data_IF_218022359686
#
_entry.id   IF_218022359686
#
_cell.length_a   1.000
_cell.length_b   1.000
_cell.length_c   1.000
_cell.angle_alpha   90.00
_cell.angle_beta   90.00
_cell.angle_gamma   90.00
#
_symmetry.space_group_name_H-M   'P 1'
#
loop_
_entity.id
_entity.type
_entity.pdbx_description
1 polymer ?
#
# COMPACT_ATOMS: atom_id res chain seq x y z
N UNK A 1 18.81 -0.46 -11.24
CA UNK A 1 18.57 -2.07 -11.64
C UNK A 1 17.27 -2.10 -11.01
N UNK A 2 15.95 -2.74 -10.89
CA UNK A 2 15.34 -2.97 -10.18
C UNK A 2 15.46 -4.11 -9.64
N UNK A 3 15.37 -4.06 -7.80
CA UNK A 3 15.50 -5.11 -7.16
C UNK A 3 14.83 -6.70 -7.85
N UNK A 4 13.46 -6.55 -8.31
CA UNK A 4 13.01 -7.73 -8.81
C UNK A 4 13.52 -8.30 -10.48
N UNK A 5 14.75 -7.76 -11.18
CA UNK A 5 15.38 -8.55 -11.88
C UNK A 5 16.09 -9.47 -10.98
N UNK A 6 16.79 -9.39 -9.99
CA UNK A 6 17.76 -10.03 -9.54
C UNK A 6 17.11 -11.41 -8.54
N UNK A 7 15.60 -10.98 -8.66
CA UNK A 7 15.39 -12.35 -8.06
C UNK A 7 14.40 -13.22 -9.04
N UNK A 8 15.05 -13.34 -10.28
CA UNK A 8 14.21 -14.11 -11.35
C UNK A 8 12.80 -14.29 -11.57
N UNK A 9 12.30 -13.33 -11.01
CA UNK A 9 10.37 -13.45 -10.84
C UNK A 9 9.95 -13.29 -12.30
N UNK A 10 10.73 -12.27 -13.10
CA UNK A 10 10.19 -12.18 -14.47
C UNK A 10 10.23 -12.95 -15.77
N UNK A 11 9.59 -14.09 -15.77
CA UNK A 11 10.06 -15.24 -16.73
C UNK A 11 8.54 -14.94 -17.42
N UNK A 12 7.89 -13.67 -17.78
CA UNK A 12 6.27 -13.77 -18.62
C UNK A 12 7.15 -12.74 -20.23
N UNK A 13 7.24 -13.72 -20.90
CA UNK A 13 7.41 -13.43 -22.46
C UNK A 13 7.62 -12.35 -22.89
N UNK A 14 8.71 -12.14 -22.95
CA UNK A 14 9.61 -10.79 -23.60
C UNK A 14 10.25 -11.58 -24.44
N UNK A 15 9.44 -11.51 -26.04
CA UNK A 15 9.55 -11.81 -27.40
C UNK A 15 10.92 -11.12 -27.67
N UNK A 16 12.45 -11.44 -27.68
CA UNK A 16 13.47 -11.27 -28.12
C UNK A 16 13.41 -10.81 -29.87
N UNK A 17 12.64 -9.79 -29.64
CA UNK A 17 13.00 -9.12 -31.36
C UNK A 17 13.98 -7.74 -31.20
N UNK A 18 15.41 -8.20 -31.78
CA UNK A 18 16.37 -7.40 -31.55
C UNK A 18 15.99 -6.11 -33.17
N UNK A 19 16.04 -4.92 -32.58
CA UNK A 19 16.28 -3.72 -33.42
C UNK A 19 17.15 -3.13 -33.31
N UNK A 20 18.40 -2.59 -33.95
CA UNK A 20 19.19 -1.99 -33.42
C UNK A 20 19.01 -0.17 -33.26
N UNK A 21 19.61 -0.18 -32.06
CA UNK A 21 20.02 1.55 -31.94
C UNK A 21 18.50 2.09 -31.34
N UNK A 22 18.86 2.16 -29.88
CA UNK A 22 17.47 3.15 -29.33
C UNK A 22 17.05 2.72 -27.90
N UNK A 23 17.42 3.85 -26.95
CA UNK A 23 17.18 3.61 -25.36
C UNK A 23 16.37 2.72 -25.23
N UNK A 24 16.82 1.96 -24.37
CA UNK A 24 16.25 0.88 -23.63
C UNK A 24 14.94 1.60 -22.37
N UNK A 25 14.57 2.12 -22.78
CA UNK A 25 13.21 2.76 -21.42
C UNK A 25 12.34 1.99 -21.49
N UNK A 26 11.96 0.22 -21.74
CA UNK A 26 10.68 -0.63 -21.83
C UNK A 26 10.46 0.23 -19.82
N UNK A 27 9.93 1.45 -19.77
CA UNK A 27 9.25 1.48 -18.63
C UNK A 27 8.46 0.32 -17.83
N UNK A 28 8.93 -0.14 -16.93
CA UNK A 28 7.87 -1.33 -16.33
C UNK A 28 6.63 0.11 -15.90
N UNK A 29 5.63 -0.63 -15.91
CA UNK A 29 4.64 0.29 -15.53
C UNK A 29 4.75 0.28 -14.00
N UNK A 30 4.63 1.58 -13.86
CA UNK A 30 4.66 1.94 -11.97
C UNK A 30 3.70 0.67 -11.26
N UNK A 31 4.26 0.24 -10.21
CA UNK A 31 3.96 -1.27 -9.94
C UNK A 31 2.15 -0.89 -9.75
N UNK A 32 2.02 0.58 -9.05
CA UNK A 32 0.57 1.32 -9.05
C UNK A 32 -0.39 1.11 -10.09
N UNK A 33 0.02 0.64 -11.53
CA UNK A 33 -0.81 0.78 -12.38
C UNK A 33 -1.31 -0.38 -12.57
N UNK A 34 -0.88 -1.42 -11.69
CA UNK A 34 -1.78 -2.90 -11.61
C UNK A 34 -3.10 -3.16 -10.03
N UNK A 35 -2.65 -1.74 -9.36
CA UNK A 35 -3.63 -1.85 -8.27
C UNK A 35 -4.75 -0.66 -9.47
N UNK A 36 -4.53 -0.01 -10.41
CA UNK A 36 -5.68 0.99 -11.12
C UNK A 36 -6.53 -0.01 -11.61
N UNK A 37 -6.04 -0.96 -12.07
CA UNK A 37 -6.80 -2.09 -13.18
C UNK A 37 -7.86 -2.47 -11.69
N UNK A 38 -7.34 -2.90 -10.67
CA UNK A 38 -7.83 -3.70 -9.21
C UNK A 38 -8.82 -2.90 -9.00
N UNK A 39 -8.49 -1.78 -8.30
CA UNK A 39 -9.65 -0.66 -8.03
C UNK A 39 -10.51 0.59 -8.71
N UNK A 40 -9.76 -0.05 -10.32
CA UNK A 40 -10.90 0.58 -11.09
C UNK A 40 -11.51 2.45 -10.87
N UNK A 41 -12.90 2.60 -10.45
CA UNK A 41 -13.40 3.45 -10.54
C UNK A 41 -13.77 3.87 -9.11
N UNK A 42 -13.27 3.15 -8.17
CA UNK A 42 -13.74 2.92 -6.76
C UNK A 42 -12.88 4.63 -6.48
N UNK A 43 -11.39 4.38 -6.69
CA UNK A 43 -10.28 5.75 -6.65
C UNK A 43 -10.98 6.96 -6.45
N UNK A 44 -11.89 7.16 -7.67
CA UNK A 44 -12.79 8.68 -7.45
C UNK A 44 -13.82 9.09 -6.65
N UNK A 45 -14.35 7.69 -5.81
CA UNK A 45 -15.21 8.02 -4.64
C UNK A 45 -14.44 7.99 -3.53
N UNK A 46 -13.23 7.86 -3.64
CA UNK A 46 -12.45 7.73 -1.89
C UNK A 46 -13.13 9.41 -1.43
N UNK A 47 -12.90 10.82 -1.57
CA UNK A 47 -13.23 11.87 -1.52
C UNK A 47 -14.27 11.76 -0.54
N UNK A 48 -15.09 10.70 -1.06
CA UNK A 48 -16.42 10.97 -0.48
C UNK A 48 -16.73 10.52 1.28
N UNK A 49 -15.27 10.01 1.62
CA UNK A 49 -15.26 9.17 2.82
C UNK A 49 -15.10 9.86 4.01
N UNK A 50 -16.01 10.60 4.54
CA UNK A 50 -16.02 11.66 6.11
C UNK A 50 -15.28 10.92 7.35
N UNK A 51 -15.96 9.94 7.38
CA UNK A 51 -15.20 9.18 8.58
C UNK A 51 -14.18 8.84 8.58
N UNK A 52 -13.33 9.54 10.37
CA UNK A 52 -12.07 9.16 10.68
C UNK A 52 -11.71 7.70 9.81
N UNK A 53 -10.83 7.67 9.05
CA UNK A 53 -9.95 6.36 8.71
C UNK A 53 -8.47 6.52 8.99
N UNK A 54 -7.66 5.29 9.63
CA UNK A 54 -6.82 4.42 9.90
C UNK A 54 -6.56 3.50 8.49
N UNK A 55 -5.06 4.05 7.95
CA UNK A 55 -4.56 3.37 6.94
C UNK A 55 -3.38 2.11 7.41
N UNK A 56 -3.11 1.77 7.76
CA UNK A 56 -1.78 0.52 8.22
C UNK A 56 -1.36 -0.18 6.71
N UNK A 57 -0.35 0.00 6.46
CA UNK A 57 0.29 -0.89 5.60
C UNK A 57 1.90 -1.21 6.20
N UNK A 58 2.60 -2.36 5.91
CA UNK A 58 4.16 -2.87 6.08
C UNK A 58 4.65 -1.69 4.86
N UNK A 59 6.08 -1.14 5.51
CA UNK A 59 7.31 -1.09 4.60
C UNK A 59 7.77 -1.59 3.46
N UNK A 60 7.58 -2.82 3.81
CA UNK A 60 8.15 -4.44 3.38
C UNK A 60 7.16 -4.92 2.26
N UNK A 61 5.83 -4.23 2.07
CA UNK A 61 4.68 -4.89 1.37
C UNK A 61 4.74 -4.93 0.22
N UNK A 62 4.72 -6.47 -0.73
CA UNK A 62 5.53 -6.26 -1.70
C UNK A 62 3.90 -6.51 -3.03
N UNK A 63 2.95 -6.51 -1.92
CA UNK A 63 1.37 -7.10 -2.59
C UNK A 63 0.58 -5.63 -2.55
N UNK A 64 0.45 -5.06 -1.52
CA UNK A 64 -0.19 -3.92 -0.94
C UNK A 64 1.14 -2.62 -0.88
N UNK A 65 1.29 -2.20 -2.28
CA UNK A 65 2.93 -1.26 -1.70
C UNK A 65 2.37 0.03 -1.08
N UNK A 66 3.40 0.53 -0.18
CA UNK A 66 3.41 1.57 0.57
C UNK A 66 2.82 2.70 -0.63
N UNK A 67 3.19 2.73 -1.39
CA UNK A 67 2.59 4.21 -1.79
C UNK A 67 1.35 4.10 -2.39
N UNK A 68 0.57 3.26 -2.46
CA UNK A 68 -1.03 2.86 -2.64
C UNK A 68 -1.24 3.38 -1.05
N UNK A 69 -0.99 3.09 -0.53
CA UNK A 69 -1.32 3.61 1.10
C UNK A 69 -1.15 5.36 1.14
N UNK A 70 -0.21 5.71 0.48
CA UNK A 70 0.15 6.83 0.32
C UNK A 70 -1.25 7.98 -0.05
N UNK A 71 -1.24 7.27 -1.17
CA UNK A 71 -2.22 7.84 -2.49
C UNK A 71 -3.72 7.34 -1.55
N UNK A 72 -4.03 6.82 -1.12
CA UNK A 72 -5.51 6.20 -0.18
C UNK A 72 -5.24 7.73 0.87
N UNK A 73 -4.37 7.92 1.42
CA UNK A 73 -4.03 8.72 2.29
C UNK A 73 -4.12 10.37 1.42
N UNK A 74 -3.91 10.20 0.74
CA UNK A 74 -3.75 11.30 -0.03
C UNK A 74 -5.26 12.14 -0.25
N UNK A 75 -6.32 11.12 -0.92
CA UNK A 75 -7.96 11.27 -0.85
C UNK A 75 -8.50 11.49 -0.33
N UNK A 76 -8.25 10.41 0.58
CA UNK A 76 -9.46 10.94 2.25
C UNK A 76 -9.10 11.49 3.05
N UNK A 77 -9.48 12.85 3.05
CA UNK A 77 -9.49 13.98 4.22
C UNK A 77 -9.06 13.74 5.32
N UNK A 78 -9.96 12.83 5.98
CA UNK A 78 -10.47 12.11 7.28
C UNK A 78 -9.47 11.15 7.67
N UNK A 79 -8.09 11.18 7.11
CA UNK A 79 -7.28 9.72 7.27
C UNK A 79 -6.44 10.01 8.28
N UNK A 80 -5.63 8.99 8.75
CA UNK A 80 -4.25 8.77 9.07
C UNK A 80 -3.56 7.81 8.53
N UNK A 81 -2.10 7.74 8.04
CA UNK A 81 -1.09 6.83 7.67
C UNK A 81 -0.43 6.12 8.86
N UNK A 82 0.05 5.44 9.01
CA UNK A 82 0.66 4.49 9.98
C UNK A 82 1.85 3.05 8.60
N UNK A 83 3.07 3.85 8.20
CA UNK A 83 3.78 2.34 8.02
C UNK A 83 4.15 1.76 8.68
N UNK A 84 4.34 0.59 8.82
CA UNK A 84 5.04 -0.37 10.09
C UNK A 84 6.36 -0.67 9.43
N UNK A 85 7.75 0.04 10.29
CA UNK A 85 8.62 -0.44 9.50
C UNK A 85 8.87 -2.15 9.59
N UNK A 86 9.96 -3.00 8.93
CA UNK A 86 9.70 -4.20 8.39
C UNK A 86 8.33 -4.86 8.46
N UNK A 87 7.81 -4.22 8.13
CA UNK A 87 5.96 -4.87 8.49
C UNK A 87 6.19 -5.82 6.71
N UNK A 88 5.56 -6.60 6.66
CA UNK A 88 5.15 -7.22 5.26
C UNK A 88 3.71 -7.15 4.87
N UNK A 89 3.15 -7.95 3.81
CA UNK A 89 1.90 -8.00 3.29
C UNK A 89 0.61 -8.53 4.22
N UNK A 90 1.31 -9.27 5.50
CA UNK A 90 0.02 -9.88 6.53
C UNK A 90 0.87 -8.76 8.05
N UNK A 91 0.97 -7.51 7.75
CA UNK A 91 1.46 -7.06 8.89
C UNK A 91 1.08 -7.34 10.29
N UNK A 92 -1.00 -7.73 10.09
CA UNK A 92 -1.31 -7.78 11.57
C UNK A 92 -0.76 -9.78 11.97
N UNK A 93 -0.19 -10.31 11.22
CA UNK A 93 0.44 -11.52 11.69
C UNK A 93 1.87 -11.15 12.36
N UNK A 94 2.26 -10.37 11.15
CA UNK A 94 3.89 -10.37 11.73
C UNK A 94 4.78 -9.23 12.62
N UNK A 95 3.40 -8.72 13.18
CA UNK A 95 3.60 -7.74 13.71
C UNK A 95 2.49 -7.58 14.94
N UNK A 96 1.71 -8.07 15.13
CA UNK A 96 0.13 -8.17 16.02
C UNK A 96 0.33 -7.37 17.28
N UNK A 97 1.39 -7.09 17.87
CA UNK A 97 1.74 -5.98 19.07
C UNK A 97 1.30 -4.80 18.62
N UNK A 98 2.09 -4.00 17.38
CA UNK A 98 2.12 -2.93 16.60
C UNK A 98 0.89 -2.60 15.88
N UNK A 99 0.28 -3.55 15.68
CA UNK A 99 -0.94 -3.17 14.47
C UNK A 99 -2.41 -3.40 16.25
N UNK A 100 -2.10 -4.07 16.92
CA UNK A 100 -3.39 -3.96 18.25
C UNK A 100 -3.10 -2.72 19.06
N UNK A 101 -1.54 -2.41 19.20
CA UNK A 101 -1.96 -0.80 19.27
C UNK A 101 -2.54 0.15 18.64
N UNK A 102 -1.76 0.42 17.79
CA UNK A 102 -2.08 1.79 16.62
C UNK A 102 -4.08 1.57 16.20
N UNK A 103 -4.36 0.09 16.46
CA UNK A 103 -5.71 0.45 15.82
C UNK A 103 -6.39 0.80 17.46
N UNK A 104 -5.98 0.02 19.22
CA UNK A 104 -6.53 0.61 19.90
C UNK A 104 -6.35 2.13 19.75
N UNK A 105 -5.21 2.80 20.28
CA UNK A 105 -5.18 3.99 19.91
C UNK A 105 -6.04 4.86 19.42
N UNK A 106 -6.09 4.85 17.63
CA UNK A 106 -7.01 5.23 17.26
C UNK A 106 -8.60 5.19 17.70
N UNK A 107 -8.60 3.92 17.93
CA UNK A 107 -10.17 3.95 18.57
C UNK A 107 -10.58 4.68 19.89
N UNK A 108 -9.46 4.81 20.93
CA UNK A 108 -9.41 5.38 21.99
C UNK A 108 -9.66 7.01 21.44
N UNK A 109 -8.89 7.34 20.75
CA UNK A 109 -9.62 8.69 20.17
C UNK A 109 -10.68 9.45 19.67
N UNK A 110 -10.95 8.25 18.63
CA UNK A 110 -12.08 8.69 18.35
C UNK A 110 -13.38 8.46 18.94
N UNK A 111 -13.10 7.69 20.52
CA UNK A 111 -14.12 7.33 21.54
C UNK A 111 -14.04 8.82 22.69
N UNK A 112 -13.21 9.86 22.55
CA UNK A 112 -12.83 10.60 23.44
C UNK A 112 -12.36 10.29 24.77
N UNK A 113 -11.75 8.91 24.70
CA UNK A 113 -11.34 8.53 25.99
C UNK A 113 -12.49 8.56 26.93
N UNK A 114 -12.34 7.13 28.04
CA UNK A 114 -12.28 5.89 28.03
C UNK A 114 -13.54 5.06 27.72
N UNK A 115 -13.46 4.16 27.43
CA UNK A 115 -14.43 2.98 27.32
C UNK A 115 -13.93 1.96 29.03
N UNK A 116 -14.14 2.19 30.15
CA UNK A 116 -13.95 1.43 31.02
C UNK A 116 -14.11 -0.14 30.84
N UNK A 117 -12.93 -0.83 30.63
CA UNK A 117 -12.95 -2.03 30.37
C UNK A 117 -13.28 -3.24 32.35
N UNK A 118 -14.48 -3.25 32.18
CA UNK A 118 -14.64 -4.52 33.42
C UNK A 118 -14.04 -6.19 33.29
#
# INVERSE_FOLDING_TARGET
>A
MCTFCDLGICRASARRSRSRGGRWARACPPRWRAFEMMVGKLKDLLHRITTPTLILVGEEDAVTLPEMADRLHERIASSRLLQLPHGGHMSNLEQPEAVNAAISTFLDEMRGAPLQAE
#
